data_IF_266432345058
#
_entry.id   IF_266432345058
#
_cell.length_a   1.000
_cell.length_b   1.000
_cell.length_c   1.000
_cell.angle_alpha   90.00
_cell.angle_beta   90.00
_cell.angle_gamma   90.00
#
_symmetry.space_group_name_H-M   'P 1'
#
loop_
_entity.id
_entity.type
_entity.pdbx_description
1 polymer ?
#
# COMPACT_ATOMS: atom_id res chain seq x y z
N UNK A 1 5.50 42.85 -16.30
CA UNK A 1 6.14 41.47 -16.80
C UNK A 1 4.84 40.26 -16.71
N UNK A 2 5.16 39.60 -17.42
CA UNK A 2 3.77 38.45 -17.91
C UNK A 2 3.77 37.42 -17.35
N UNK A 3 4.39 36.71 -16.60
CA UNK A 3 4.30 35.85 -15.79
C UNK A 3 3.64 35.01 -16.47
N UNK A 4 3.92 33.96 -17.63
CA UNK A 4 3.01 33.33 -18.35
C UNK A 4 3.44 31.54 -17.68
N UNK A 5 2.19 30.81 -17.65
CA UNK A 5 2.34 29.46 -17.02
C UNK A 5 3.68 29.06 -17.29
N UNK A 6 4.43 28.97 -19.02
CA UNK A 6 5.24 28.43 -19.69
C UNK A 6 6.94 28.86 -18.93
N UNK A 7 6.56 29.79 -18.46
CA UNK A 7 7.99 30.61 -18.22
C UNK A 7 7.88 30.58 -16.37
N UNK A 8 6.94 30.18 -15.74
CA UNK A 8 6.81 29.57 -14.47
C UNK A 8 7.50 28.07 -14.42
N UNK A 9 7.05 27.22 -15.13
CA UNK A 9 7.27 26.02 -15.08
C UNK A 9 9.01 25.85 -15.76
N UNK A 10 9.49 26.85 -16.40
CA UNK A 10 10.79 26.53 -16.73
C UNK A 10 11.93 27.12 -15.06
N UNK A 11 11.20 28.06 -14.91
CA UNK A 11 11.96 28.49 -13.35
C UNK A 11 12.01 27.42 -12.15
N UNK A 12 10.59 27.06 -12.24
CA UNK A 12 10.45 25.85 -10.86
C UNK A 12 11.29 24.75 -10.82
N UNK A 13 11.73 23.95 -12.01
CA UNK A 13 12.44 22.92 -12.32
C UNK A 13 13.73 22.97 -12.19
N UNK A 14 14.59 24.07 -11.71
CA UNK A 14 15.75 24.17 -11.33
C UNK A 14 15.98 24.51 -9.80
N UNK A 15 14.80 24.72 -8.72
CA UNK A 15 15.21 25.70 -8.01
C UNK A 15 14.97 24.82 -5.73
N UNK A 16 14.02 23.70 -6.43
CA UNK A 16 13.14 22.41 -5.25
C UNK A 16 14.49 21.56 -5.09
N UNK A 17 14.80 21.51 -3.68
CA UNK A 17 15.96 20.43 -3.68
C UNK A 17 14.54 19.13 -3.60
N UNK A 18 14.82 18.21 -4.22
CA UNK A 18 13.79 17.21 -4.04
C UNK A 18 14.20 15.66 -2.77
N UNK A 19 13.21 16.49 -2.00
CA UNK A 19 13.18 15.67 -0.72
C UNK A 19 12.81 14.10 -0.95
N UNK A 20 13.18 13.31 -0.83
CA UNK A 20 12.52 12.26 -0.65
C UNK A 20 12.66 11.45 0.39
N UNK A 21 11.23 10.87 0.81
CA UNK A 21 11.69 10.37 2.16
C UNK A 21 12.80 9.21 2.18
N UNK A 22 13.71 8.53 2.91
CA UNK A 22 14.49 7.50 2.78
C UNK A 22 13.64 5.74 3.01
N UNK A 23 12.51 5.42 3.20
CA UNK A 23 11.70 4.83 2.65
C UNK A 23 11.05 3.99 1.67
N UNK A 24 10.65 5.40 1.15
CA UNK A 24 10.73 5.24 -0.59
C UNK A 24 11.75 5.05 -1.49
N UNK A 25 13.00 5.07 -1.29
CA UNK A 25 14.11 4.62 -1.47
C UNK A 25 14.53 3.11 -1.33
N UNK A 26 13.75 2.18 -0.42
CA UNK A 26 13.69 1.26 -0.05
C UNK A 26 15.29 1.58 0.84
N UNK A 27 15.71 2.33 1.54
CA UNK A 27 16.58 2.40 2.53
C UNK A 27 16.63 1.58 3.85
N UNK A 28 17.68 1.25 4.72
CA UNK A 28 17.69 0.26 5.72
C UNK A 28 16.86 -0.67 5.55
N UNK A 29 16.61 -1.50 4.60
CA UNK A 29 15.70 -3.05 3.91
C UNK A 29 14.01 -2.62 4.35
N UNK A 30 13.78 -1.08 3.85
CA UNK A 30 12.34 -0.51 3.42
C UNK A 30 11.70 -1.33 2.56
N UNK A 31 10.80 -2.06 2.19
CA UNK A 31 10.59 -2.18 0.75
C UNK A 31 9.90 -0.78 -0.26
N UNK A 32 10.57 -0.48 -0.91
CA UNK A 32 10.26 0.33 -1.37
C UNK A 32 8.62 0.60 -2.02
N UNK A 33 8.15 1.45 -2.16
CA UNK A 33 6.81 1.08 -2.69
C UNK A 33 6.06 0.59 -4.05
N UNK A 34 7.56 0.79 -5.08
CA UNK A 34 7.29 0.09 -6.10
C UNK A 34 7.09 -1.76 -5.77
N UNK A 35 7.71 -1.92 -5.23
CA UNK A 35 7.93 -3.68 -4.69
C UNK A 35 6.66 -3.75 -3.77
N UNK A 36 5.31 -2.95 -3.68
CA UNK A 36 4.64 -3.20 -2.84
C UNK A 36 3.18 -3.75 -3.15
N UNK A 37 2.64 -5.00 -3.18
CA UNK A 37 1.47 -5.08 -4.06
C UNK A 37 0.21 -5.31 -2.99
N UNK A 38 -0.58 -4.23 -3.32
CA UNK A 38 -1.43 -3.73 -2.73
C UNK A 38 -2.97 -4.72 -2.45
N UNK A 39 -3.62 -5.53 -2.09
CA UNK A 39 -4.17 -7.42 -1.86
C UNK A 39 -5.67 -6.40 -1.55
N UNK A 40 -6.30 -6.87 -2.41
CA UNK A 40 -8.06 -6.74 -1.89
C UNK A 40 -8.14 -8.34 -2.07
N UNK A 41 -9.15 -8.61 -1.05
CA UNK A 41 -9.46 -9.81 -0.99
C UNK A 41 -11.23 -10.30 -0.95
N UNK A 42 -11.58 -11.07 -1.78
CA UNK A 42 -13.39 -11.17 -1.89
C UNK A 42 -13.39 -12.73 -1.63
N UNK A 43 -14.34 -13.22 -0.70
CA UNK A 43 -14.22 -14.26 -0.28
C UNK A 43 -13.70 -14.76 0.72
N UNK A 44 -14.21 -14.98 1.93
CA UNK A 44 -13.17 -15.03 3.17
C UNK A 44 -13.38 -16.52 4.07
N UNK A 45 -13.86 -17.55 3.18
CA UNK A 45 -13.87 -18.47 3.44
C UNK A 45 -12.65 -19.51 3.86
N UNK A 46 -12.56 -20.92 3.99
CA UNK A 46 -11.72 -21.74 4.13
C UNK A 46 -10.04 -21.18 3.28
N UNK A 47 -10.29 -21.39 2.29
CA UNK A 47 -9.36 -21.17 1.35
C UNK A 47 -8.54 -19.61 1.18
N UNK A 48 -8.95 -18.77 1.50
CA UNK A 48 -8.75 -17.00 1.85
C UNK A 48 -8.24 -17.23 3.35
N UNK A 49 -8.52 -17.83 4.47
CA UNK A 49 -7.96 -18.40 5.54
C UNK A 49 -6.83 -18.77 5.72
N UNK A 50 -6.76 -20.05 4.75
CA UNK A 50 -5.21 -20.65 4.34
C UNK A 50 -3.81 -19.84 3.93
N UNK A 51 -4.39 -19.55 2.43
CA UNK A 51 -3.78 -18.57 2.19
C UNK A 51 -3.02 -17.72 2.53
N UNK A 52 -3.65 -16.49 3.80
CA UNK A 52 -3.43 -15.88 4.48
C UNK A 52 -2.84 -16.37 5.40
N UNK A 53 -2.83 -17.26 6.05
CA UNK A 53 -1.60 -17.79 7.27
C UNK A 53 -0.83 -18.32 7.12
N UNK A 54 -0.54 -19.02 5.37
CA UNK A 54 0.56 -19.70 4.98
C UNK A 54 1.47 -18.76 4.11
N UNK A 55 1.09 -17.45 3.30
CA UNK A 55 1.78 -16.72 2.45
C UNK A 55 1.48 -15.33 2.99
N UNK A 56 0.34 -14.75 2.71
CA UNK A 56 0.38 -13.37 2.59
C UNK A 56 0.29 -13.15 3.97
N UNK A 57 0.41 -13.38 5.29
CA UNK A 57 1.01 -12.96 6.65
C UNK A 57 2.23 -12.99 6.41
N UNK A 58 3.17 -13.77 5.60
CA UNK A 58 4.91 -14.00 5.58
C UNK A 58 5.09 -13.26 4.52
N UNK A 59 4.46 -12.94 3.61
CA UNK A 59 4.89 -12.10 2.12
C UNK A 59 5.59 -10.69 2.86
N UNK A 60 6.29 -10.48 2.33
CA UNK A 60 7.36 -9.33 2.66
C UNK A 60 6.28 -8.65 0.97
N UNK A 61 6.64 -7.36 0.85
CA UNK A 61 6.23 -6.46 0.48
C UNK A 61 4.14 -6.68 -0.10
N UNK A 62 3.73 -7.29 0.57
CA UNK A 62 2.17 -7.45 0.09
C UNK A 62 1.42 -6.44 1.79
N UNK A 63 0.67 -6.05 1.09
CA UNK A 63 -0.34 -5.16 1.77
C UNK A 63 -2.49 -5.14 1.30
N UNK A 64 -2.49 -5.77 2.74
CA UNK A 64 -4.19 -5.90 2.36
C UNK A 64 -4.56 -4.81 2.98
N UNK A 65 -5.54 -4.20 1.44
CA UNK A 65 -5.90 -3.09 1.64
C UNK A 65 -7.72 -3.30 2.10
N UNK A 66 -8.17 -3.91 1.96
CA UNK A 66 -9.86 -4.44 1.34
C UNK A 66 -9.98 -5.81 1.70
N UNK A 67 -10.88 -6.03 2.24
CA UNK A 67 -12.05 -7.59 2.38
C UNK A 67 -13.18 -7.45 1.92
N UNK A 68 -14.07 -7.95 1.36
CA UNK A 68 -14.98 -8.31 1.17
C UNK A 68 -15.64 -9.57 1.18
N UNK A 69 -17.00 -10.01 2.19
CA UNK A 69 -17.27 -11.19 2.10
C UNK A 69 -19.04 -10.65 2.40
N UNK A 70 -19.88 -11.94 1.76
CA UNK A 70 -21.23 -11.74 1.59
C UNK A 70 -22.09 -11.93 3.44
N UNK A 71 -20.83 -13.24 3.66
CA UNK A 71 -21.66 -12.97 5.23
C UNK A 71 -20.41 -11.84 6.09
N UNK A 72 -21.33 -11.59 7.22
CA UNK A 72 -20.54 -10.26 7.57
C UNK A 72 -20.03 -10.83 9.11
N UNK A 73 -20.18 -12.12 9.18
CA UNK A 73 -19.46 -12.80 10.55
C UNK A 73 -18.29 -12.99 10.04
N UNK A 74 -18.11 -13.43 9.01
CA UNK A 74 -16.77 -14.32 8.03
C UNK A 74 -15.75 -12.36 8.35
N UNK A 75 -15.99 -11.71 7.35
CA UNK A 75 -15.74 -10.21 7.45
C UNK A 75 -15.32 -9.99 8.71
N UNK A 76 -16.35 -10.12 10.51
CA UNK A 76 -15.86 -8.79 11.75
C UNK A 76 -14.91 -10.25 12.27
N UNK A 77 -14.70 -11.61 11.68
CA UNK A 77 -14.18 -12.82 11.98
C UNK A 77 -12.54 -12.14 11.63
N UNK A 78 -12.40 -11.87 10.50
CA UNK A 78 -11.60 -12.16 9.38
C UNK A 78 -10.31 -10.57 9.97
N UNK A 79 -11.61 -9.37 10.06
CA UNK A 79 -10.64 -8.04 10.69
C UNK A 79 -10.27 -8.25 11.95
N UNK A 80 -11.02 -8.78 12.67
CA UNK A 80 -10.32 -9.16 14.21
C UNK A 80 -8.79 -10.09 14.21
N UNK A 81 -9.03 -11.16 13.20
CA UNK A 81 -8.06 -12.01 13.54
C UNK A 81 -6.88 -11.57 12.47
N UNK A 82 -6.76 -10.22 11.87
CA UNK A 82 -6.09 -9.29 11.03
C UNK A 82 -5.92 -7.75 11.09
N UNK A 83 -6.17 -7.56 12.80
CA UNK A 83 -6.48 -6.30 12.84
C UNK A 83 -5.19 -5.21 12.25
N UNK A 84 -4.27 -5.65 11.93
CA UNK A 84 -2.86 -4.31 11.85
C UNK A 84 -2.33 -4.27 10.32
N UNK A 85 -3.97 -5.05 9.46
CA UNK A 85 -3.73 -5.09 7.43
C UNK A 85 -4.00 -3.77 7.42
N UNK A 86 -5.52 -2.57 7.93
CA UNK A 86 -6.22 -1.79 7.33
C UNK A 86 -5.80 -0.74 7.46
N UNK A 87 -4.57 0.00 7.18
CA UNK A 87 -3.69 1.15 7.11
C UNK A 87 -3.04 1.21 5.61
#
# INVERSE_FOLDING_TARGET
MNITRRNLLKGTLAAAPFVIAPHVLGQNGAVPPSETVRLGVIGLGGRANYLFNRTFAQARGCQIVSVCDIFEERLNKFQQKYPEKYT
#
